data_IF_622188339702
#
_entry.id   IF_622188339702
#
_cell.length_a   1.000
_cell.length_b   1.000
_cell.length_c   1.000
_cell.angle_alpha   90.00
_cell.angle_beta   90.00
_cell.angle_gamma   90.00
#
_symmetry.space_group_name_H-M   'P 1'
#
loop_
_entity.id
_entity.type
_entity.pdbx_description
1 polymer ?
#
# COMPACT_ATOMS: atom_id res chain seq x y z
N UNK A 1 9.21 8.28 -7.17
CA UNK A 1 10.90 7.58 -6.90
C UNK A 1 10.63 6.56 -5.96
N UNK A 2 10.41 4.93 -6.70
CA UNK A 2 10.31 3.99 -5.34
C UNK A 2 12.02 3.90 -4.78
N UNK A 3 11.51 3.60 -3.58
CA UNK A 3 12.62 3.02 -2.63
C UNK A 3 13.44 1.62 -2.66
N UNK A 4 14.23 1.40 -3.09
CA UNK A 4 14.90 -0.06 -3.05
C UNK A 4 15.65 0.06 -1.58
N UNK A 5 15.53 -0.55 -0.45
CA UNK A 5 16.35 -0.92 0.50
C UNK A 5 16.42 -2.24 0.70
N UNK A 6 17.65 -2.75 0.85
CA UNK A 6 17.83 -4.19 1.46
C UNK A 6 17.05 -4.85 0.36
N UNK A 7 17.19 -4.86 -0.97
CA UNK A 7 16.19 -5.38 -1.65
C UNK A 7 14.41 -5.50 -1.27
N UNK A 8 14.49 -4.62 -0.46
CA UNK A 8 13.16 -4.46 -0.36
C UNK A 8 12.70 -3.37 -0.92
N UNK A 9 11.48 -2.97 -1.54
CA UNK A 9 10.66 -1.98 -2.01
C UNK A 9 9.55 -1.33 -0.86
N UNK A 10 10.12 -0.47 -1.32
CA UNK A 10 9.14 0.68 -0.13
C UNK A 10 8.31 1.86 -0.76
N UNK A 11 6.85 1.99 -1.21
CA UNK A 11 6.34 2.61 -1.91
C UNK A 11 5.90 3.84 -1.06
N UNK A 12 5.66 4.70 -2.03
CA UNK A 12 4.94 6.02 -1.23
C UNK A 12 3.38 5.76 -1.27
N UNK A 13 2.07 6.88 -0.96
CA UNK A 13 1.19 6.56 -1.16
C UNK A 13 0.46 6.06 -2.33
N UNK A 14 0.61 7.29 -3.01
CA UNK A 14 0.45 7.13 -4.81
C UNK A 14 0.83 6.36 -5.81
N UNK A 15 2.61 5.57 -5.47
CA UNK A 15 2.89 4.33 -5.64
C UNK A 15 2.36 3.12 -5.52
N UNK A 16 1.87 3.07 -4.15
CA UNK A 16 0.91 2.09 -3.38
C UNK A 16 -0.29 1.98 -3.98
N UNK A 17 -1.04 3.13 -4.47
CA UNK A 17 -2.61 3.03 -5.04
C UNK A 17 -2.40 2.39 -6.84
N UNK A 18 -1.37 2.97 -7.31
CA UNK A 18 -1.12 2.40 -8.72
C UNK A 18 -0.49 1.27 -9.48
N UNK A 19 0.10 0.58 -8.16
CA UNK A 19 1.02 -0.80 -7.71
C UNK A 19 -0.17 -1.41 -7.34
N UNK A 20 -1.16 -1.45 -6.60
CA UNK A 20 -2.19 -2.02 -5.98
C UNK A 20 -3.82 -2.08 -7.52
N UNK A 21 -3.72 -1.50 -7.43
CA UNK A 21 -4.75 -1.14 -8.78
C UNK A 21 -4.09 -2.15 -10.04
N UNK A 22 -3.08 -1.74 -10.63
CA UNK A 22 -2.41 -2.17 -12.06
C UNK A 22 -1.52 -3.98 -11.91
N UNK A 23 -1.24 -4.38 -10.16
CA UNK A 23 -1.10 -5.71 -10.32
C UNK A 23 -1.88 -6.84 -9.48
N UNK A 24 -2.84 -6.41 -8.79
CA UNK A 24 -4.35 -7.03 -8.39
C UNK A 24 -5.40 -6.61 -9.13
N UNK A 25 -5.40 -6.24 -9.99
CA UNK A 25 -6.89 -5.63 -10.70
C UNK A 25 -7.94 -4.73 -10.26
N UNK A 26 -7.62 -4.20 -8.75
CA UNK A 26 -8.60 -3.51 -8.60
C UNK A 26 -9.35 -2.24 -8.99
N UNK A 27 -10.49 -2.47 -8.92
CA UNK A 27 -11.44 -1.25 -9.75
C UNK A 27 -10.85 -0.25 -8.81
N UNK A 28 -10.85 0.21 -7.61
CA UNK A 28 -10.51 0.80 -6.81
C UNK A 28 -9.92 0.72 -5.67
N UNK A 29 -8.55 2.13 -5.07
CA UNK A 29 -7.84 1.56 -4.22
C UNK A 29 -7.76 3.25 -3.40
N UNK A 30 -7.93 3.31 -2.25
CA UNK A 30 -7.59 4.63 -1.18
C UNK A 30 -7.12 4.22 -0.14
N UNK A 31 -6.03 5.45 0.07
CA UNK A 31 -5.23 5.45 1.40
C UNK A 31 -5.54 6.47 1.64
N UNK A 32 -5.87 5.94 3.06
CA UNK A 32 -5.89 7.19 4.12
C UNK A 32 -5.26 7.07 5.62
N UNK A 33 -4.91 8.06 6.05
CA UNK A 33 -3.84 7.90 7.67
C UNK A 33 -4.89 7.89 8.53
N UNK A 34 -4.71 7.27 9.27
CA UNK A 34 -5.81 6.97 10.84
C UNK A 34 -4.87 6.08 11.81
N UNK A 35 -4.75 6.84 12.78
CA UNK A 35 -4.12 6.06 14.25
C UNK A 35 -2.83 5.82 14.07
N UNK A 36 -1.86 6.84 13.41
CA UNK A 36 -0.27 5.97 13.16
C UNK A 36 -0.32 5.17 12.31
N UNK A 37 -1.04 4.41 11.29
CA UNK A 37 -0.83 3.64 10.08
C UNK A 37 -1.49 4.01 8.85
N UNK A 38 -1.30 3.17 7.79
CA UNK A 38 -1.87 3.65 6.75
C UNK A 38 -3.12 2.70 6.21
N UNK A 39 -4.93 2.95 6.01
CA UNK A 39 -5.72 2.50 6.00
C UNK A 39 -5.78 2.18 4.19
N UNK A 40 -5.85 1.01 3.67
CA UNK A 40 -6.36 0.72 2.25
C UNK A 40 -7.55 0.09 2.47
N UNK A 41 -8.47 1.21 1.58
CA UNK A 41 -10.11 0.69 0.93
C UNK A 41 -9.83 0.04 -0.28
N UNK A 42 -10.15 -0.67 -0.56
CA UNK A 42 -10.20 -1.53 -2.04
C UNK A 42 -11.32 -1.97 -2.21
N UNK A 43 -11.84 -2.16 -3.87
CA UNK A 43 -12.71 -3.17 -4.54
C UNK A 43 -11.96 -3.46 -5.50
N UNK A 44 -11.94 -4.69 -5.33
CA UNK A 44 -11.73 -6.05 -6.54
C UNK A 44 -12.57 -5.89 -7.89
N UNK A 45 -12.11 -6.40 -8.94
CA UNK A 45 -12.82 -6.06 -10.32
C UNK A 45 -14.36 -7.24 -10.10
N UNK A 46 -14.53 -7.79 -9.03
CA UNK A 46 -15.49 -8.94 -8.42
C UNK A 46 -16.44 -8.14 -7.76
N UNK A 47 -15.76 -6.58 -7.17
CA UNK A 47 -17.10 -6.09 -6.61
C UNK A 47 -17.16 -6.10 -4.96
N UNK A 48 -16.36 -7.27 -4.77
CA UNK A 48 -16.13 -7.43 -3.14
C UNK A 48 -14.93 -5.73 -2.86
N UNK A 49 -15.31 -5.27 -1.44
CA UNK A 49 -15.11 -4.58 -1.10
C UNK A 49 -14.29 -4.87 0.67
N UNK A 50 -12.79 -4.17 0.50
CA UNK A 50 -12.26 -4.52 1.65
C UNK A 50 -11.41 -3.74 2.19
N UNK A 51 -11.73 -3.70 3.83
CA UNK A 51 -9.97 -2.26 3.99
C UNK A 51 -8.95 -2.98 5.11
N UNK A 52 -7.87 -2.60 4.82
CA UNK A 52 -6.73 -3.36 5.92
C UNK A 52 -6.11 -2.24 6.53
N UNK A 53 -5.16 -2.61 7.46
CA UNK A 53 -4.17 -1.34 7.65
C UNK A 53 -2.73 -2.14 7.61
N UNK A 54 -2.04 -0.79 7.32
CA UNK A 54 -0.61 -1.23 6.98
C UNK A 54 0.41 -0.11 7.82
N UNK A 55 1.47 -1.05 8.42
CA UNK A 55 2.54 -0.12 9.50
C UNK A 55 3.12 1.00 8.01
N UNK A 56 3.31 2.44 8.59
CA UNK A 56 3.51 3.33 8.23
C UNK A 56 5.21 3.66 8.14
N UNK A 57 6.06 3.46 7.13
CA UNK A 57 7.56 3.73 7.23
C UNK A 57 7.80 5.06 7.16
N UNK A 58 8.81 5.25 7.69
CA UNK A 58 9.36 6.91 6.83
C UNK A 58 11.14 7.05 7.50
N UNK A 59 11.49 7.71 6.61
CA UNK A 59 12.91 8.29 6.95
C UNK A 59 13.20 9.53 7.61
N UNK A 60 14.39 9.02 8.30
CA UNK A 60 14.96 10.03 9.13
C UNK A 60 14.43 11.64 8.59
N UNK A 61 14.20 12.91 9.11
CA UNK A 61 13.76 14.01 8.01
C UNK A 61 13.26 14.03 6.75
N UNK A 62 12.23 13.27 6.21
CA UNK A 62 11.75 13.01 5.34
C UNK A 62 10.26 13.41 5.38
N UNK A 63 9.32 14.48 5.07
CA UNK A 63 7.82 14.17 5.54
C UNK A 63 6.76 12.92 4.47
N UNK A 64 7.54 12.25 3.60
CA UNK A 64 6.93 11.42 2.82
C UNK A 64 6.83 10.09 3.81
N UNK A 65 5.89 9.51 4.04
CA UNK A 65 5.64 7.99 4.30
C UNK A 65 5.57 6.88 3.13
N UNK A 66 6.01 6.00 4.02
CA UNK A 66 6.06 4.80 2.82
C UNK A 66 5.42 3.44 3.28
N UNK A 67 5.29 2.42 2.58
CA UNK A 67 4.62 1.07 2.84
C UNK A 67 5.44 0.19 2.80
N UNK A 68 5.85 -1.11 3.13
CA UNK A 68 6.47 -2.10 2.40
C UNK A 68 5.98 -2.99 1.50
N UNK A 69 6.28 -3.11 0.30
CA UNK A 69 5.56 -3.82 -0.25
C UNK A 69 5.66 -4.95 -0.57
N UNK A 70 6.25 -5.86 0.47
CA UNK A 70 6.26 -7.52 0.84
C UNK A 70 4.96 -7.21 1.60
N UNK A 71 4.79 -6.58 2.68
CA UNK A 71 3.83 -6.66 3.75
C UNK A 71 1.91 -6.62 2.72
N UNK A 72 2.42 -5.37 1.70
CA UNK A 72 1.13 -5.36 0.60
C UNK A 72 0.61 -6.39 -0.05
N UNK A 73 2.08 -7.20 -0.80
CA UNK A 73 1.86 -8.42 -1.09
C UNK A 73 1.71 -9.61 -0.56
N UNK A 74 1.78 -10.09 0.90
CA UNK A 74 1.38 -11.02 1.54
C UNK A 74 -0.02 -11.02 1.70
N UNK A 75 -0.76 -9.72 1.75
CA UNK A 75 -1.88 -8.90 2.26
C UNK A 75 -2.90 -9.69 1.30
N UNK A 76 -2.78 -8.91 0.19
CA UNK A 76 -3.46 -9.55 -1.54
C UNK A 76 -3.02 -10.76 -2.12
N UNK A 77 -2.25 -11.43 -1.45
CA UNK A 77 -1.94 -12.80 -2.50
C UNK A 77 -2.71 -13.78 -1.36
N UNK A 78 -2.94 -13.54 -0.13
CA UNK A 78 -3.28 -14.64 0.72
C UNK A 78 -5.42 -14.64 1.27
N UNK A 79 -5.83 -13.62 0.06
CA UNK A 79 -7.17 -13.14 -0.10
C UNK A 79 -7.60 -13.48 -1.15
#
# INVERSE_FOLDING_TARGET
>A
MVRKINDEYFLNRTETIDYLISAYQLKYCMTRWENGKIRITFENSKGTRGNAKFEAYKCRKSKLVRLRKLELDTFFLSD
#
